data_IF_504168355749
#
_entry.id   IF_504168355749
#
_cell.length_a   1.000
_cell.length_b   1.000
_cell.length_c   1.000
_cell.angle_alpha   90.00
_cell.angle_beta   90.00
_cell.angle_gamma   90.00
#
_symmetry.space_group_name_H-M   'P 1'
#
loop_
_entity.id
_entity.type
_entity.pdbx_description
1 polymer ?
#
# COMPACT_ATOMS: atom_id res chain seq x y z
N UNK A 1 -9.12 31.93 -33.61
CA UNK A 1 -9.11 31.26 -32.57
C UNK A 1 -9.54 29.91 -32.35
N UNK A 2 -8.60 28.99 -31.45
CA UNK A 2 -8.94 27.55 -31.18
C UNK A 2 -9.50 27.42 -29.92
N UNK A 3 -11.42 26.48 -30.19
CA UNK A 3 -11.98 25.81 -29.63
C UNK A 3 -11.58 24.93 -29.30
N UNK A 4 -11.99 24.53 -28.28
CA UNK A 4 -11.72 23.22 -27.75
C UNK A 4 -13.20 22.85 -27.21
N UNK A 5 -13.51 21.18 -28.14
CA UNK A 5 -14.71 20.60 -28.41
C UNK A 5 -14.60 19.46 -27.24
N UNK A 6 -16.20 18.90 -27.06
CA UNK A 6 -16.30 17.68 -26.06
C UNK A 6 -15.50 16.76 -26.49
N UNK A 7 -15.26 16.26 -27.55
CA UNK A 7 -14.35 15.25 -28.46
C UNK A 7 -12.96 15.41 -28.04
N UNK A 8 -12.45 16.48 -27.60
CA UNK A 8 -10.92 16.34 -28.15
C UNK A 8 -10.74 15.99 -26.89
N UNK A 9 -10.58 16.39 -25.71
CA UNK A 9 -10.48 15.32 -24.82
C UNK A 9 -10.48 14.05 -24.84
N UNK A 10 -11.71 13.23 -25.34
CA UNK A 10 -11.68 11.64 -25.51
C UNK A 10 -10.80 11.33 -26.96
N UNK A 11 -10.49 12.27 -27.79
CA UNK A 11 -10.01 11.87 -28.51
C UNK A 11 -8.62 11.57 -28.62
N UNK A 12 -7.98 13.06 -27.54
CA UNK A 12 -6.89 13.29 -27.24
C UNK A 12 -6.34 11.64 -26.25
N UNK A 13 -7.06 11.06 -25.40
CA UNK A 13 -6.79 9.30 -25.20
C UNK A 13 -6.41 7.94 -26.16
N UNK A 14 -7.03 8.69 -27.36
CA UNK A 14 -6.44 7.91 -28.42
C UNK A 14 -5.66 8.24 -29.34
N UNK A 15 -4.68 9.36 -28.72
CA UNK A 15 -3.75 10.06 -29.06
C UNK A 15 -3.76 11.12 -30.70
N UNK A 16 -4.74 11.22 -31.00
CA UNK A 16 -5.69 12.02 -32.25
C UNK A 16 -4.63 13.35 -32.42
N UNK A 17 -3.38 13.64 -32.99
CA UNK A 17 -2.49 15.18 -32.82
C UNK A 17 -3.49 16.31 -32.74
N UNK A 18 -4.50 16.51 -33.62
CA UNK A 18 -5.47 17.81 -33.50
C UNK A 18 -5.79 17.80 -32.42
N UNK A 19 -6.23 16.63 -31.68
CA UNK A 19 -6.81 16.64 -30.68
C UNK A 19 -5.77 17.99 -29.47
N UNK A 20 -4.42 16.98 -29.29
CA UNK A 20 -3.62 17.58 -28.51
C UNK A 20 -3.44 18.36 -28.38
N UNK A 21 -3.10 19.03 -29.95
CA UNK A 21 -2.72 20.33 -29.79
C UNK A 21 -3.14 21.17 -29.64
N UNK A 22 -4.75 21.25 -29.46
CA UNK A 22 -5.82 21.97 -29.39
C UNK A 22 -6.01 22.12 -27.87
N UNK A 23 -6.19 20.83 -26.87
CA UNK A 23 -5.76 20.51 -25.53
C UNK A 23 -5.09 21.72 -24.99
N UNK A 24 -3.35 21.46 -25.27
CA UNK A 24 -1.78 21.86 -25.30
C UNK A 24 -2.15 23.29 -25.42
N UNK A 25 -3.17 23.74 -26.32
CA UNK A 25 -3.08 25.62 -26.77
C UNK A 25 -3.92 26.02 -25.99
N UNK A 26 -4.39 25.50 -24.44
CA UNK A 26 -5.81 25.69 -24.21
C UNK A 26 -5.00 26.03 -23.00
N UNK A 27 -4.92 27.20 -22.33
CA UNK A 27 -4.61 27.73 -20.91
C UNK A 27 -5.31 27.27 -19.72
N UNK A 28 -6.44 27.11 -19.66
CA UNK A 28 -7.88 26.67 -19.06
C UNK A 28 -7.79 25.41 -18.45
N UNK A 29 -7.26 24.69 -19.41
CA UNK A 29 -6.74 22.65 -20.13
C UNK A 29 -6.22 22.33 -18.71
N UNK A 30 -5.43 22.78 -18.09
CA UNK A 30 -4.61 22.74 -16.76
C UNK A 30 -5.91 22.49 -15.41
N UNK A 31 -6.90 23.07 -15.43
CA UNK A 31 -8.45 22.61 -14.74
C UNK A 31 -9.07 21.74 -14.81
N UNK A 32 -9.79 21.70 -16.08
CA UNK A 32 -10.14 20.60 -16.63
C UNK A 32 -8.98 19.55 -16.27
N UNK A 33 -7.73 18.98 -16.40
CA UNK A 33 -7.10 17.83 -16.51
C UNK A 33 -6.89 18.05 -15.08
N UNK A 34 -7.09 18.95 -13.54
CA UNK A 34 -7.05 18.81 -12.53
C UNK A 34 -8.20 18.23 -12.00
N UNK A 35 -9.43 18.71 -12.45
CA UNK A 35 -10.80 18.00 -12.51
C UNK A 35 -11.02 16.86 -12.80
N UNK A 36 -10.72 16.21 -13.90
CA UNK A 36 -10.35 14.51 -14.40
C UNK A 36 -9.42 13.80 -13.29
N UNK A 37 -8.06 14.32 -12.87
CA UNK A 37 -7.86 13.80 -11.38
C UNK A 37 -8.04 13.31 -10.24
N UNK A 38 -8.96 14.61 -9.97
CA UNK A 38 -9.63 14.16 -8.95
C UNK A 38 -10.65 13.38 -8.81
N UNK A 39 -11.40 13.05 -10.68
CA UNK A 39 -12.31 11.96 -10.67
C UNK A 39 -11.53 10.65 -10.49
N UNK A 40 -10.41 10.75 -11.46
CA UNK A 40 -9.38 9.40 -11.25
C UNK A 40 -9.08 8.66 -10.04
N UNK A 41 -8.92 10.18 -9.22
CA UNK A 41 -8.70 9.45 -7.48
C UNK A 41 -9.91 9.15 -7.16
N UNK A 42 -11.22 9.67 -7.24
CA UNK A 42 -12.29 9.14 -6.84
C UNK A 42 -12.55 7.74 -6.98
N UNK A 43 -12.32 7.31 -8.45
CA UNK A 43 -12.31 5.86 -9.32
C UNK A 43 -11.45 5.34 -8.76
N UNK A 44 -10.70 5.56 -8.23
CA UNK A 44 -9.81 4.61 -7.46
C UNK A 44 -10.08 3.91 -6.04
N UNK A 45 -10.76 4.99 -5.30
CA UNK A 45 -10.92 4.91 -4.18
C UNK A 45 -12.63 4.64 -3.49
N UNK A 46 -13.34 4.70 -4.14
CA UNK A 46 -14.55 4.53 -4.23
C UNK A 46 -15.04 3.15 -3.22
N UNK A 47 -14.64 1.99 -3.56
CA UNK A 47 -14.05 0.73 -3.54
C UNK A 47 -13.40 0.29 -2.49
N UNK A 48 -12.65 1.26 -2.19
CA UNK A 48 -11.27 0.65 -1.19
C UNK A 48 -11.28 1.20 -0.10
N UNK A 49 -11.74 2.60 0.38
CA UNK A 49 -12.05 3.47 1.08
C UNK A 49 -12.94 4.27 1.29
N UNK A 50 -13.54 4.39 2.70
CA UNK A 50 -14.24 5.54 3.62
C UNK A 50 -13.70 6.49 3.31
N UNK A 51 -14.49 7.21 2.10
CA UNK A 51 -14.02 9.03 2.29
C UNK A 51 -14.35 10.02 3.32
N UNK A 52 -15.48 9.61 4.47
CA UNK A 52 -15.51 9.96 5.55
C UNK A 52 -14.62 10.19 6.78
N UNK A 53 -14.36 9.17 6.87
CA UNK A 53 -13.32 8.79 7.79
C UNK A 53 -11.69 9.03 7.55
N UNK A 54 -11.17 8.44 5.98
CA UNK A 54 -10.15 9.54 5.67
C UNK A 54 -10.15 9.79 4.04
N UNK A 55 -9.86 11.40 4.53
CA UNK A 55 -10.48 12.70 3.08
C UNK A 55 -8.78 12.70 2.92
N UNK A 56 -8.31 12.48 3.48
CA UNK A 56 -6.54 12.52 3.52
C UNK A 56 -6.23 11.33 1.93
N UNK A 57 -6.88 10.27 2.02
CA UNK A 57 -6.20 9.44 1.39
C UNK A 57 -6.47 10.01 -0.53
N UNK A 58 -7.83 10.46 -0.23
CA UNK A 58 -8.33 11.33 -1.61
C UNK A 58 -7.00 11.88 -2.39
N UNK A 59 -6.06 12.89 -1.64
CA UNK A 59 -5.11 13.54 -1.84
C UNK A 59 -3.84 12.50 -2.42
N UNK A 60 -3.66 11.87 -2.13
CA UNK A 60 -2.36 11.22 -1.68
C UNK A 60 -1.94 10.34 -3.13
N UNK A 61 -2.87 10.60 -3.69
CA UNK A 61 -2.93 10.09 -5.40
C UNK A 61 -2.97 11.56 -6.17
N UNK A 62 -3.01 12.47 -6.00
CA UNK A 62 -2.99 14.06 -6.46
C UNK A 62 -1.60 13.99 -5.91
N UNK A 63 -1.06 14.30 -4.84
CA UNK A 63 0.61 14.95 -4.69
C UNK A 63 1.34 13.85 -5.46
N UNK A 64 1.32 11.87 -5.28
CA UNK A 64 2.13 11.22 -5.79
C UNK A 64 2.69 11.76 -7.47
N UNK A 65 1.14 12.25 -8.02
CA UNK A 65 1.34 12.09 -9.65
C UNK A 65 1.65 13.57 -9.79
N UNK A 66 1.81 14.83 -8.87
CA UNK A 66 2.61 15.77 -8.79
C UNK A 66 3.96 15.54 -9.23
N UNK A 67 4.18 14.93 -7.83
CA UNK A 67 5.82 14.58 -7.60
C UNK A 67 6.71 13.95 -8.54
N UNK A 68 5.79 12.66 -9.29
CA UNK A 68 6.02 11.57 -10.19
C UNK A 68 6.16 12.64 -11.88
N UNK A 69 4.95 13.52 -11.97
CA UNK A 69 5.24 14.18 -12.73
C UNK A 69 6.29 15.27 -13.15
N UNK A 70 6.14 16.18 -11.72
CA UNK A 70 7.61 16.69 -11.61
C UNK A 70 9.13 16.29 -11.84
N UNK A 71 9.29 14.72 -11.47
CA UNK A 71 10.32 14.04 -11.53
C UNK A 71 10.74 13.89 -13.00
N UNK A 72 9.95 13.17 -14.12
CA UNK A 72 9.80 12.89 -15.48
C UNK A 72 10.09 14.56 -16.17
N UNK A 73 9.48 15.50 -15.99
CA UNK A 73 9.52 16.46 -16.45
C UNK A 73 11.49 17.09 -16.34
N UNK A 74 11.61 17.22 -15.13
CA UNK A 74 12.91 17.64 -14.91
C UNK A 74 13.92 16.36 -16.24
N UNK A 75 13.47 15.14 -16.08
CA UNK A 75 14.64 14.00 -17.32
C UNK A 75 14.17 14.72 -18.36
N UNK A 76 13.30 15.00 -18.69
CA UNK A 76 12.96 15.49 -20.11
C UNK A 76 13.61 16.41 -20.09
N UNK A 77 13.33 17.67 -19.59
CA UNK A 77 13.96 18.86 -19.76
C UNK A 77 15.65 19.03 -19.62
N UNK A 78 16.28 17.82 -18.93
CA UNK A 78 17.76 17.21 -19.38
C UNK A 78 18.18 16.83 -20.44
N UNK A 79 16.57 15.96 -21.10
CA UNK A 79 17.41 15.26 -22.43
C UNK A 79 17.02 16.78 -23.48
N UNK A 80 16.27 17.69 -23.51
CA UNK A 80 15.96 18.61 -24.33
C UNK A 80 17.10 19.74 -24.56
N UNK A 81 17.30 20.00 -22.94
CA UNK A 81 19.23 20.76 -23.04
C UNK A 81 20.17 19.95 -23.35
N UNK A 82 20.62 18.84 -23.47
CA UNK A 82 21.37 18.12 -23.99
C UNK A 82 21.21 18.23 -25.91
N UNK A 83 20.01 18.53 -26.40
CA UNK A 83 19.97 18.74 -27.75
C UNK A 83 20.45 19.84 -28.05
N UNK A 84 20.49 20.83 -27.22
CA UNK A 84 20.80 22.37 -27.57
C UNK A 84 19.41 22.95 -27.58
N UNK A 85 18.58 22.41 -27.27
CA UNK A 85 17.61 23.52 -27.35
C UNK A 85 16.96 24.04 -25.78
N UNK A 86 16.77 26.24 -26.56
CA UNK A 86 16.59 26.56 -25.75
C UNK A 86 15.35 26.97 -25.21
N UNK A 87 14.67 26.55 -23.74
CA UNK A 87 13.06 26.99 -23.71
C UNK A 87 13.24 28.58 -23.44
N UNK A 88 11.96 28.76 -23.73
CA UNK A 88 11.85 30.34 -23.68
C UNK A 88 11.08 30.46 -22.24
N UNK A 89 10.59 29.53 -21.63
CA UNK A 89 10.03 29.93 -20.16
C UNK A 89 9.90 28.03 -19.33
N UNK A 90 10.62 28.06 -18.58
CA UNK A 90 10.11 26.93 -17.73
C UNK A 90 8.84 26.22 -17.08
N UNK A 91 8.75 27.59 -16.80
CA UNK A 91 7.29 27.43 -16.29
C UNK A 91 5.68 27.69 -17.04
N UNK A 92 6.27 27.88 -17.65
CA UNK A 92 5.22 27.20 -19.08
C UNK A 92 5.61 25.97 -19.92
N UNK A 93 6.17 25.86 -20.21
CA UNK A 93 6.52 24.49 -20.33
C UNK A 93 6.13 23.27 -19.37
N UNK A 94 7.11 23.51 -18.08
CA UNK A 94 5.96 22.42 -16.91
C UNK A 94 4.25 22.75 -17.29
N UNK A 95 3.96 23.86 -16.88
CA UNK A 95 2.12 23.98 -17.11
C UNK A 95 1.87 22.93 -17.87
N UNK A 96 2.23 23.35 -19.65
CA UNK A 96 1.77 22.33 -20.70
C UNK A 96 2.47 21.02 -20.35
N UNK A 97 3.39 20.55 -20.13
CA UNK A 97 3.76 19.11 -20.11
C UNK A 97 2.82 18.75 -18.80
N UNK A 98 2.42 19.58 -17.66
CA UNK A 98 1.41 18.42 -16.66
C UNK A 98 0.29 18.92 -17.24
N UNK A 99 -0.04 20.09 -17.65
CA UNK A 99 -1.74 19.57 -18.57
C UNK A 99 -1.95 18.15 -19.12
N UNK A 100 -0.75 17.97 -20.25
CA UNK A 100 -0.86 16.28 -20.77
C UNK A 100 -0.28 15.55 -20.02
N UNK A 101 0.28 15.65 -18.88
CA UNK A 101 0.34 14.55 -17.67
C UNK A 101 -1.14 14.29 -17.27
N UNK A 102 -1.22 15.33 -16.86
CA UNK A 102 -3.43 15.13 -16.19
C UNK A 102 -4.03 14.44 -16.96
N UNK A 103 -4.18 15.35 -18.40
CA UNK A 103 -5.38 14.54 -19.63
C UNK A 103 -5.40 13.27 -19.52
N UNK A 104 -4.18 12.08 -19.25
CA UNK A 104 -4.23 10.77 -19.38
C UNK A 104 -4.59 10.06 -18.40
N UNK A 105 -5.45 11.06 -17.04
CA UNK A 105 -5.91 10.41 -15.73
C UNK A 105 -6.82 9.69 -16.15
N UNK A 106 -8.13 9.92 -16.53
CA UNK A 106 -9.14 9.54 -17.16
C UNK A 106 -8.79 8.01 -17.45
N UNK A 107 -8.01 7.49 -17.54
CA UNK A 107 -7.73 5.93 -18.41
C UNK A 107 -7.65 5.52 -17.33
N UNK A 108 -7.57 5.96 -15.79
CA UNK A 108 -7.69 5.03 -14.82
C UNK A 108 -9.16 4.28 -14.39
N UNK A 109 -10.24 5.12 -15.03
CA UNK A 109 -11.39 5.05 -15.29
C UNK A 109 -12.05 3.46 -15.90
N UNK A 110 -11.17 2.96 -16.44
CA UNK A 110 -11.19 1.81 -17.25
C UNK A 110 -10.83 0.59 -16.27
N UNK A 111 -10.09 0.91 -15.25
CA UNK A 111 -9.81 -0.63 -14.28
C UNK A 111 -10.34 -0.22 -12.94
N UNK A 112 -11.11 0.85 -12.84
CA UNK A 112 -12.35 1.51 -11.38
C UNK A 112 -13.16 0.38 -11.90
N UNK A 113 -13.40 -0.70 -12.21
CA UNK A 113 -14.67 -1.50 -12.54
C UNK A 113 -14.24 -2.46 -11.18
N UNK A 114 -15.69 -2.63 -10.17
CA UNK A 114 -15.12 -3.86 -8.98
C UNK A 114 -15.50 -5.05 -9.27
N UNK A 115 -14.51 -5.49 -10.39
CA UNK A 115 -14.44 -6.81 -10.73
C UNK A 115 -14.90 -7.89 -9.60
N UNK A 116 -14.00 -7.59 -8.20
CA UNK A 116 -14.27 -8.13 -7.05
C UNK A 116 -15.58 -8.82 -6.77
N UNK A 117 -16.10 -8.06 -6.76
CA UNK A 117 -17.78 -8.23 -6.70
C UNK A 117 -18.62 -9.67 -7.57
N UNK A 118 -17.57 -10.07 -9.14
CA UNK A 118 -18.58 -10.37 -10.03
C UNK A 118 -17.82 -11.76 -10.07
N UNK A 119 -16.30 -11.83 -9.71
CA UNK A 119 -15.31 -12.83 -9.73
C UNK A 119 -14.74 -13.29 -7.72
N UNK A 120 -14.48 -14.49 -8.41
CA UNK A 120 -13.76 -15.08 -7.50
C UNK A 120 -12.20 -14.11 -6.91
N UNK A 121 -11.86 -14.11 -5.70
CA UNK A 121 -10.42 -13.45 -5.57
C UNK A 121 -9.50 -13.31 -6.26
N UNK A 122 -8.87 -14.79 -6.80
CA UNK A 122 -8.28 -14.87 -7.52
C UNK A 122 -7.83 -14.96 -9.24
N UNK A 123 -9.15 -14.83 -9.70
CA UNK A 123 -9.72 -14.06 -10.96
C UNK A 123 -9.50 -12.73 -10.92
N UNK A 124 -10.66 -12.46 -9.58
CA UNK A 124 -10.61 -10.20 -9.78
C UNK A 124 -9.11 -9.88 -9.75
N UNK A 125 -8.05 -10.51 -9.10
CA UNK A 125 -7.00 -10.54 -8.93
C UNK A 125 -5.86 -10.18 -10.58
N UNK A 126 -6.49 -11.38 -11.14
CA UNK A 126 -5.55 -11.25 -12.54
C UNK A 126 -6.07 -10.69 -13.19
N UNK A 127 -7.65 -10.42 -12.93
CA UNK A 127 -7.72 -9.08 -14.12
C UNK A 127 -7.24 -7.76 -13.98
N UNK A 128 -7.90 -7.21 -12.84
CA UNK A 128 -6.86 -6.12 -12.06
C UNK A 128 -5.68 -5.90 -12.20
N UNK A 129 -4.50 -6.58 -12.33
CA UNK A 129 -3.48 -6.66 -12.81
C UNK A 129 -2.94 -6.52 -14.24
N UNK A 130 -3.96 -7.51 -15.07
CA UNK A 130 -3.77 -7.58 -16.29
C UNK A 130 -4.46 -5.90 -17.03
N UNK A 131 -5.51 -5.46 -16.68
CA UNK A 131 -5.90 -4.20 -16.98
C UNK A 131 -4.92 -2.56 -16.57
N UNK A 132 -4.66 -3.17 -15.31
CA UNK A 132 -3.22 -1.98 -14.70
C UNK A 132 -2.14 -1.87 -15.52
N UNK A 133 -1.91 -3.25 -16.35
CA UNK A 133 -0.61 -3.64 -17.28
C UNK A 133 -0.56 -2.69 -18.35
N UNK A 134 -2.21 -3.37 -19.14
CA UNK A 134 -3.23 -2.60 -20.38
C UNK A 134 -2.31 -1.07 -20.47
N UNK A 135 -3.50 -0.62 -18.94
CA UNK A 135 -3.51 1.00 -18.52
C UNK A 135 -2.38 1.28 -18.66
N UNK A 136 -1.34 1.16 -18.13
CA UNK A 136 -0.02 1.57 -17.70
C UNK A 136 0.95 1.94 -18.95
N UNK A 137 0.79 1.17 -20.04
CA UNK A 137 1.82 0.66 -21.23
C UNK A 137 0.76 2.23 -22.35
N UNK A 138 -0.20 1.87 -22.18
CA UNK A 138 -1.51 3.00 -22.64
C UNK A 138 -0.77 3.98 -22.47
N UNK A 139 -0.62 4.41 -21.23
CA UNK A 139 -0.50 5.90 -20.77
C UNK A 139 1.02 6.28 -20.78
N UNK A 140 1.45 5.84 -20.70
CA UNK A 140 3.20 6.00 -20.90
C UNK A 140 3.09 6.40 -22.63
N UNK A 141 2.71 5.18 -23.10
CA UNK A 141 3.11 5.51 -24.84
C UNK A 141 2.39 6.87 -25.00
N UNK A 142 0.80 6.96 -24.76
CA UNK A 142 0.07 8.18 -24.98
C UNK A 142 0.85 9.63 -24.49
N UNK A 143 0.85 9.52 -23.34
CA UNK A 143 2.32 10.46 -23.00
C UNK A 143 3.30 10.61 -23.27
N UNK A 144 3.84 10.08 -24.01
CA UNK A 144 4.86 10.24 -24.89
C UNK A 144 4.51 11.08 -26.04
N UNK A 145 3.68 10.51 -26.74
CA UNK A 145 3.33 10.65 -27.97
C UNK A 145 2.87 12.50 -27.64
N UNK A 146 1.81 12.51 -26.33
CA UNK A 146 1.42 13.96 -26.23
C UNK A 146 2.84 14.96 -25.89
N UNK A 147 4.12 14.50 -25.14
CA UNK A 147 5.36 14.98 -25.15
C UNK A 147 6.11 15.55 -26.95
N UNK A 148 6.21 14.11 -27.24
CA UNK A 148 6.66 14.23 -28.65
C UNK A 148 5.88 15.31 -29.89
N UNK A 149 4.66 15.47 -29.65
CA UNK A 149 4.08 16.64 -30.02
C UNK A 149 4.19 17.99 -29.73
N UNK A 150 4.29 18.14 -28.40
CA UNK A 150 4.78 19.23 -27.62
C UNK A 150 5.60 20.01 -28.15
N UNK A 151 7.08 18.98 -28.27
CA UNK A 151 8.44 19.61 -28.42
C UNK A 151 8.95 19.56 -29.61
N UNK A 152 8.13 18.86 -30.53
CA UNK A 152 8.41 18.47 -31.93
C UNK A 152 9.56 17.69 -32.01
N UNK A 153 9.92 16.81 -31.43
CA UNK A 153 11.11 15.62 -31.12
C UNK A 153 10.39 14.13 -31.40
N UNK A 154 10.86 13.70 -31.70
CA UNK A 154 10.67 12.34 -32.38
C UNK A 154 10.24 11.52 -31.39
N UNK A 155 9.48 10.37 -31.51
CA UNK A 155 8.66 9.74 -30.67
C UNK A 155 9.45 9.06 -30.03
N UNK A 156 10.29 8.53 -30.56
CA UNK A 156 11.67 7.27 -30.14
C UNK A 156 12.12 7.95 -28.45
N UNK A 157 12.72 9.11 -29.04
CA UNK A 157 13.55 9.95 -28.50
C UNK A 157 12.44 10.24 -26.46
N UNK A 158 11.55 10.67 -27.02
CA UNK A 158 10.38 11.12 -25.99
C UNK A 158 10.23 9.85 -25.17
N UNK A 159 10.05 8.80 -25.80
CA UNK A 159 9.58 8.10 -24.99
C UNK A 159 10.87 7.41 -24.01
N UNK A 160 12.39 7.32 -24.77
CA UNK A 160 12.87 6.66 -23.94
C UNK A 160 13.34 7.64 -22.34
N UNK A 161 13.36 8.89 -22.53
CA UNK A 161 12.98 9.99 -21.60
C UNK A 161 12.25 9.73 -20.08
N UNK A 162 11.03 9.30 -20.75
CA UNK A 162 9.92 9.14 -20.46
C UNK A 162 9.89 7.95 -19.68
N UNK A 163 10.37 7.03 -20.09
CA UNK A 163 9.92 5.27 -19.27
C UNK A 163 11.38 5.19 -18.46
N UNK A 164 12.69 6.33 -18.63
CA UNK A 164 13.64 5.90 -17.74
C UNK A 164 13.38 6.01 -16.43
N UNK A 165 12.68 7.73 -16.28
CA UNK A 165 12.52 7.76 -14.73
C UNK A 165 11.68 7.10 -14.32
N UNK A 166 10.13 6.70 -14.79
CA UNK A 166 9.05 5.86 -15.01
C UNK A 166 9.56 4.51 -14.31
N UNK A 167 10.83 4.03 -15.04
CA UNK A 167 11.37 2.72 -14.77
C UNK A 167 12.11 2.78 -13.03
N UNK A 168 13.08 3.74 -13.01
CA UNK A 168 13.17 4.18 -12.28
C UNK A 168 12.89 4.25 -10.57
N UNK A 169 11.46 4.80 -10.50
CA UNK A 169 10.66 5.20 -9.73
C UNK A 169 9.88 3.59 -9.42
N UNK A 170 9.66 2.82 -10.45
CA UNK A 170 9.10 1.91 -10.38
C UNK A 170 9.67 0.80 -9.67
N UNK A 171 11.03 0.74 -10.08
CA UNK A 171 12.01 -0.08 -9.23
C UNK A 171 11.83 0.13 -8.15
N UNK A 172 12.27 1.46 -7.62
CA UNK A 172 12.49 1.48 -6.24
C UNK A 172 11.07 1.44 -5.16
N UNK A 173 9.89 2.10 -5.92
CA UNK A 173 8.43 1.83 -5.10
C UNK A 173 8.11 -0.09 -5.04
N UNK A 174 8.38 -0.65 -6.20
CA UNK A 174 8.40 -1.97 -5.92
C UNK A 174 9.62 -2.85 -4.85
N UNK A 175 10.98 -2.02 -5.00
CA UNK A 175 11.97 -2.54 -4.26
C UNK A 175 11.68 -2.00 -2.55
N UNK A 176 10.97 -1.31 -2.59
CA UNK A 176 10.26 -0.68 -1.02
C UNK A 176 9.24 -1.22 -0.27
N UNK A 177 8.17 -1.56 -1.59
CA UNK A 177 6.94 -2.44 -1.21
C UNK A 177 7.21 -4.26 -0.65
N UNK A 178 8.58 -4.54 -1.62
CA UNK A 178 9.42 -6.25 -1.22
C UNK A 178 9.85 -5.93 -0.10
N UNK A 179 10.47 -4.76 -0.08
CA UNK A 179 10.97 -4.92 1.65
C UNK A 179 9.99 -5.40 2.65
N UNK A 180 9.04 -4.22 2.62
CA UNK A 180 7.68 -4.42 3.91
C UNK A 180 7.27 -5.42 3.84
N UNK A 181 7.00 -6.11 2.22
CA UNK A 181 6.64 -7.57 1.94
C UNK A 181 7.99 -8.85 2.91
N UNK A 182 8.58 -8.49 2.75
CA UNK A 182 10.11 -9.51 3.14
C UNK A 182 9.88 -9.66 5.06
N UNK A 183 10.18 -8.58 5.34
CA UNK A 183 9.33 -9.05 6.38
C UNK A 183 7.98 -9.59 6.95
N UNK A 184 7.75 -9.74 6.35
CA UNK A 184 6.27 -10.71 5.94
C UNK A 184 6.88 -12.50 5.43
N UNK A 185 8.38 -12.44 4.79
CA UNK A 185 8.62 -13.88 4.62
C UNK A 185 9.49 -14.37 5.27
N UNK A 186 9.25 -13.87 7.19
CA UNK A 186 9.32 -14.77 8.65
C UNK A 186 8.68 -16.00 8.60
N UNK A 187 8.11 -16.40 7.40
CA UNK A 187 6.69 -17.61 7.59
C UNK A 187 5.81 -17.08 8.03
N UNK A 188 5.24 -17.03 7.15
CA UNK A 188 3.59 -16.82 7.14
C UNK A 188 3.18 -17.23 5.80
N UNK A 189 1.90 -18.34 5.95
CA UNK A 189 1.68 -19.04 4.47
C UNK A 189 1.05 -17.46 3.53
N UNK A 190 2.06 -17.06 2.72
CA UNK A 190 1.31 -16.39 1.58
C UNK A 190 -0.04 -17.12 1.06
N UNK A 191 -1.27 -15.97 1.05
CA UNK A 191 -2.02 -16.53 0.71
C UNK A 191 -1.33 -16.79 -1.22
N UNK A 192 -2.72 -17.62 -1.90
CA UNK A 192 -2.50 -17.93 -2.94
C UNK A 192 -2.33 -16.37 -3.95
N UNK A 193 -3.36 -15.34 -3.81
CA UNK A 193 -3.30 -14.43 -4.36
C UNK A 193 -2.14 -13.43 -3.26
N UNK A 194 -1.72 -13.70 -2.19
CA UNK A 194 -0.20 -12.62 -2.13
C UNK A 194 0.96 -13.45 -3.01
N UNK A 195 0.88 -14.63 -3.03
CA UNK A 195 1.85 -15.16 -4.02
C UNK A 195 1.80 -14.79 -5.58
N UNK A 196 0.92 -14.74 -6.25
CA UNK A 196 0.70 -13.81 -7.28
C UNK A 196 0.98 -12.91 -7.19
N UNK A 197 0.65 -11.78 -6.33
CA UNK A 197 1.07 -10.34 -6.33
C UNK A 197 2.97 -10.43 -6.00
N UNK A 198 3.33 -11.30 -5.28
CA UNK A 198 4.66 -11.34 -5.35
C UNK A 198 5.33 -11.64 -6.66
N UNK A 199 5.22 -12.43 -7.54
CA UNK A 199 5.57 -12.89 -8.06
C UNK A 199 5.55 -12.02 -9.76
N UNK A 200 4.16 -10.90 -9.46
CA UNK A 200 4.00 -10.10 -10.43
C UNK A 200 5.05 -8.87 -10.24
N UNK A 201 4.75 -8.09 -9.07
CA UNK A 201 5.80 -7.40 -8.52
C UNK A 201 7.76 -7.67 -8.85
N UNK A 202 7.63 -9.26 -8.86
CA UNK A 202 9.16 -9.56 -8.77
C UNK A 202 8.99 -9.00 -10.41
N UNK A 203 8.38 -9.78 -11.28
CA UNK A 203 8.53 -9.68 -12.76
C UNK A 203 8.82 -8.00 -13.30
N UNK A 204 7.93 -7.68 -12.73
CA UNK A 204 8.30 -5.97 -13.44
C UNK A 204 9.14 -5.87 -12.58
N UNK A 205 9.18 -5.67 -11.41
CA UNK A 205 10.78 -5.60 -11.19
C UNK A 205 12.16 -5.65 -11.57
N UNK A 206 12.23 -6.90 -12.25
CA UNK A 206 13.24 -7.50 -12.75
C UNK A 206 12.92 -6.90 -14.54
N UNK A 207 11.87 -6.17 -15.39
CA UNK A 207 12.04 -5.44 -16.54
C UNK A 207 12.35 -4.11 -16.30
N UNK A 208 11.76 -3.43 -14.88
CA UNK A 208 12.25 -2.07 -14.59
C UNK A 208 13.83 -2.32 -14.66
N UNK A 209 15.01 -3.34 -14.16
CA UNK A 209 15.85 -3.16 -13.77
C UNK A 209 16.49 -3.41 -15.27
N UNK A 210 16.52 -4.65 -15.62
CA UNK A 210 17.26 -4.76 -16.97
C UNK A 210 16.83 -3.84 -17.98
N UNK A 211 15.82 -3.17 -17.97
CA UNK A 211 14.94 -2.44 -18.91
C UNK A 211 15.86 -0.56 -19.14
N UNK A 212 15.97 -0.66 -17.77
CA UNK A 212 17.43 0.49 -17.68
C UNK A 212 17.89 1.13 -18.49
N UNK A 213 19.15 -0.54 -18.60
CA UNK A 213 20.22 -0.01 -19.37
C UNK A 213 20.35 0.17 -20.91
N UNK A 214 19.12 -0.66 -21.52
CA UNK A 214 18.85 -1.12 -23.02
C UNK A 214 17.97 0.58 -23.50
N UNK A 215 17.26 1.11 -22.56
CA UNK A 215 16.20 2.23 -22.54
C UNK A 215 17.47 3.50 -22.53
N UNK A 216 18.15 3.38 -21.36
CA UNK A 216 19.29 4.91 -21.45
C UNK A 216 20.47 4.69 -22.63
N UNK A 217 20.68 3.82 -23.04
CA UNK A 217 21.63 3.41 -24.13
C UNK A 217 20.75 4.10 -25.33
N UNK A 218 19.64 3.64 -25.90
CA UNK A 218 18.59 4.24 -26.66
C UNK A 218 18.29 5.47 -26.62
N UNK A 219 17.78 6.06 -25.33
CA UNK A 219 18.17 7.19 -24.80
C UNK A 219 19.45 8.40 -25.62
N UNK A 220 20.54 7.95 -24.95
CA UNK A 220 21.66 8.21 -25.39
C UNK A 220 22.00 8.31 -26.95
N UNK A 221 21.76 7.50 -27.63
CA UNK A 221 21.73 7.06 -28.97
C UNK A 221 21.28 8.59 -30.26
N UNK A 222 20.03 8.25 -29.25
CA UNK A 222 18.76 9.07 -30.23
C UNK A 222 19.06 11.01 -29.70
N UNK A 223 19.64 11.39 -28.61
CA UNK A 223 20.73 12.20 -28.37
C UNK A 223 21.74 12.55 -29.16
N UNK A 224 22.34 11.96 -29.84
CA UNK A 224 23.50 11.63 -30.34
C UNK A 224 22.85 12.26 -32.06
N UNK A 225 21.90 11.50 -32.39
CA UNK A 225 21.25 11.76 -33.52
C UNK A 225 20.63 13.08 -33.86
N UNK A 226 20.27 13.59 -32.58
CA UNK A 226 19.14 14.77 -32.81
C UNK A 226 20.15 15.99 -32.61
N UNK A 227 21.33 16.03 -32.37
CA UNK A 227 22.19 17.02 -32.17
C UNK A 227 22.57 16.98 -33.23
N UNK A 228 22.04 18.39 -33.62
CA UNK A 228 22.86 19.29 -35.56
C UNK A 228 21.64 19.70 -36.04
N UNK A 229 19.96 18.50 -36.15
CA UNK A 229 19.25 19.10 -36.58
C UNK A 229 18.68 20.58 -35.94
N UNK A 230 18.91 21.31 -36.70
CA UNK A 230 18.45 22.93 -35.86
C UNK A 230 17.06 23.20 -36.79
N UNK A 231 16.27 22.49 -37.40
CA UNK A 231 14.94 22.84 -37.97
C UNK A 231 14.01 23.19 -36.86
N UNK A 232 14.00 24.73 -37.06
CA UNK A 232 13.33 25.60 -36.06
C UNK A 232 11.97 25.20 -36.49
N UNK A 233 11.43 24.45 -36.29
CA UNK A 233 9.68 23.85 -36.85
C UNK A 233 9.28 24.19 -35.80
N UNK A 234 8.42 25.10 -35.22
CA UNK A 234 6.76 25.46 -34.82
C UNK A 234 7.08 25.06 -33.61
N UNK A 235 7.62 25.75 -32.49
CA UNK A 235 6.97 25.46 -30.75
C UNK A 235 5.36 25.50 -30.97
N UNK A 236 5.12 25.25 -30.34
CA UNK A 236 3.40 25.14 -30.26
C UNK A 236 3.37 26.59 -29.86
N UNK A 237 2.67 27.53 -31.06
CA UNK A 237 2.38 29.01 -30.71
C UNK A 237 1.66 29.48 -29.46
N UNK A 238 1.88 30.59 -29.16
CA UNK A 238 1.25 31.17 -27.77
C UNK A 238 -0.27 30.60 -27.78
N UNK A 239 -0.53 30.28 -26.41
CA UNK A 239 -0.99 29.84 -25.29
C UNK A 239 -2.79 30.52 -25.79
N UNK A 240 -3.69 30.42 -26.91
CA UNK A 240 -4.64 31.47 -26.90
C UNK A 240 -5.89 30.71 -27.41
N UNK A 241 -5.66 29.39 -26.46
CA UNK A 241 -7.43 28.31 -26.54
C UNK A 241 -8.53 29.02 -25.83
N UNK A 242 -10.09 28.96 -26.22
CA UNK A 242 -10.67 29.14 -25.22
C UNK A 242 -11.51 27.53 -24.75
N UNK A 243 -11.70 27.29 -24.19
CA UNK A 243 -12.57 26.37 -23.62
C UNK A 243 -14.17 26.11 -23.63
N UNK A 244 -14.95 25.37 -24.52
CA UNK A 244 -16.13 25.64 -24.59
C UNK A 244 -16.85 24.89 -23.18
N UNK A 245 -17.92 25.96 -23.18
CA UNK A 245 -18.89 25.06 -21.61
C UNK A 245 -19.22 23.74 -22.02
N UNK A 246 -19.73 23.22 -22.19
CA UNK A 246 -19.65 21.72 -22.82
C UNK A 246 -18.72 20.72 -22.43
N UNK A 247 -17.36 21.39 -22.26
CA UNK A 247 -15.92 20.52 -21.99
C UNK A 247 -16.55 20.13 -20.84
N UNK A 248 -16.99 20.94 -19.97
CA UNK A 248 -16.92 20.52 -18.41
C UNK A 248 -18.37 19.31 -17.87
N UNK A 249 -18.78 19.12 -19.03
CA UNK A 249 -19.91 17.91 -18.56
C UNK A 249 -18.68 16.74 -18.41
N UNK A 250 -18.02 16.80 -18.97
CA UNK A 250 -17.28 15.24 -19.18
C UNK A 250 -16.61 14.95 -17.61
N UNK A 251 -16.11 15.84 -16.51
CA UNK A 251 -15.71 15.72 -15.35
C UNK A 251 -16.83 15.67 -14.60
N UNK A 252 -18.13 16.32 -14.62
CA UNK A 252 -19.23 16.88 -13.77
C UNK A 252 -20.00 15.17 -13.97
N UNK A 253 -20.14 14.94 -15.58
CA UNK A 253 -20.60 13.67 -15.44
C UNK A 253 -19.54 12.53 -15.36
N UNK A 254 -18.78 12.16 -14.82
CA UNK A 254 -17.69 11.61 -14.57
C UNK A 254 -18.01 11.21 -12.88
N UNK A 255 -17.42 12.25 -12.29
CA UNK A 255 -17.85 12.50 -10.72
C UNK A 255 -19.33 12.41 -10.41
N UNK A 256 -20.52 12.68 -10.99
CA UNK A 256 -21.93 12.22 -10.75
C UNK A 256 -21.93 10.60 -11.25
N UNK A 257 -21.40 9.83 -11.98
CA UNK A 257 -21.58 8.78 -12.23
C UNK A 257 -20.69 7.20 -10.50
N UNK A 258 -19.68 8.21 -10.56
CA UNK A 258 -18.62 7.77 -9.05
C UNK A 258 -19.14 8.53 -7.82
N UNK A 259 -20.29 9.28 -7.30
CA UNK A 259 -20.97 9.57 -6.43
C UNK A 259 -21.47 8.58 -6.64
N UNK A 260 -22.99 7.98 -7.59
CA UNK A 260 -23.89 7.32 -7.68
C UNK A 260 -23.62 5.58 -7.17
N UNK A 261 -22.46 5.55 -7.76
CA UNK A 261 -21.76 4.37 -7.63
C UNK A 261 -21.21 4.02 -6.18
N UNK A 262 -20.44 5.30 -5.45
CA UNK A 262 -19.85 5.62 -3.81
C UNK A 262 -21.34 5.08 -3.55
N UNK A 263 -22.23 5.55 -3.84
CA UNK A 263 -23.70 5.42 -3.12
C UNK A 263 -23.93 3.99 -2.68
N UNK A 264 -23.61 3.03 -3.31
CA UNK A 264 -23.77 1.45 -3.04
C UNK A 264 -22.60 0.87 -2.42
N UNK A 265 -21.30 1.49 -2.28
CA UNK A 265 -20.48 1.10 -1.85
C UNK A 265 -19.95 1.56 -0.56
N UNK A 266 -19.98 2.33 -0.46
CA UNK A 266 -20.21 3.28 1.09
C UNK A 266 -20.44 2.94 2.43
N UNK A 267 -21.78 2.42 2.23
CA UNK A 267 -22.30 1.97 3.51
C UNK A 267 -21.54 0.48 4.02
N UNK A 268 -21.26 -0.32 3.41
CA UNK A 268 -20.37 -1.18 4.02
C UNK A 268 -18.91 -0.87 4.25
N UNK A 269 -18.64 0.09 3.57
CA UNK A 269 -17.27 0.38 4.07
C UNK A 269 -16.99 1.36 5.37
N UNK A 270 -18.13 2.26 4.98
CA UNK A 270 -18.92 2.74 6.38
C UNK A 270 -18.26 1.59 7.89
N UNK A 271 -19.42 1.16 7.85
CA UNK A 271 -19.25 0.03 8.98
C UNK A 271 -18.51 -0.71 9.07
N UNK A 272 -17.66 -1.02 8.26
CA UNK A 272 -16.42 -1.84 8.24
C UNK A 272 -15.14 -0.87 9.10
N UNK A 273 -14.98 0.43 8.59
CA UNK A 273 -14.65 1.52 9.32
C UNK A 273 -14.67 1.80 10.48
N UNK A 274 -15.61 1.97 10.78
CA UNK A 274 -16.31 2.33 12.58
C UNK A 274 -16.32 0.95 12.85
N UNK A 275 -16.66 -0.28 12.44
CA UNK A 275 -16.12 -1.66 13.33
C UNK A 275 -14.14 -1.76 13.50
N UNK A 276 -13.62 -1.49 13.01
CA UNK A 276 -12.17 -1.20 12.99
C UNK A 276 -11.90 -0.02 13.88
N UNK A 277 -11.98 0.89 13.57
CA UNK A 277 -12.08 2.09 14.67
C UNK A 277 -12.36 1.15 16.13
N UNK A 278 -13.72 0.63 16.60
CA UNK A 278 -13.73 0.05 18.08
C UNK A 278 -13.01 -0.71 18.29
N UNK A 279 -12.17 -1.81 17.66
CA UNK A 279 -11.57 -2.81 17.80
C UNK A 279 -9.80 -2.10 18.06
N UNK A 280 -9.87 -0.92 16.86
CA UNK A 280 -8.72 -0.34 17.68
C UNK A 280 -8.45 0.58 19.29
N UNK A 281 -9.66 0.72 19.57
CA UNK A 281 -9.58 1.45 20.53
C UNK A 281 -10.48 0.14 21.87
N UNK A 282 -10.11 -1.35 21.71
CA UNK A 282 -10.24 -1.96 22.65
C UNK A 282 -11.58 -2.01 22.94
N UNK A 283 -12.67 -1.57 22.08
CA UNK A 283 -13.83 -2.05 22.26
C UNK A 283 -14.38 -2.97 21.81
N UNK A 284 -14.27 -4.39 21.61
CA UNK A 284 -14.51 -5.20 21.11
C UNK A 284 -15.71 -5.48 21.18
N UNK A 285 -16.63 -5.31 22.23
CA UNK A 285 -17.62 -6.38 23.06
C UNK A 285 -18.98 -5.32 21.47
N UNK A 286 -18.40 -4.00 21.76
CA UNK A 286 -19.49 -2.95 20.81
C UNK A 286 -18.81 -3.01 19.02
N UNK A 287 -17.73 -3.66 18.85
CA UNK A 287 -17.48 -4.14 17.28
C UNK A 287 -18.29 -4.94 17.45
N UNK A 288 -18.30 -6.22 18.05
CA UNK A 288 -19.41 -7.81 17.66
C UNK A 288 -20.41 -7.04 17.75
N UNK A 289 -21.08 -6.49 18.72
CA UNK A 289 -22.91 -6.07 18.60
C UNK A 289 -23.02 -5.18 17.06
N UNK A 290 -21.80 -4.87 16.93
CA UNK A 290 -22.55 -3.97 15.86
C UNK A 290 -22.42 -4.53 14.19
N UNK A 291 -21.17 -5.84 14.58
CA UNK A 291 -21.36 -6.97 13.47
C UNK A 291 -22.24 -7.51 13.54
N UNK A 292 -22.90 -7.91 14.86
CA UNK A 292 -24.17 -8.59 14.34
C UNK A 292 -25.29 -7.73 14.67
N UNK A 293 -25.64 -6.49 14.37
CA UNK A 293 -26.95 -6.14 14.28
C UNK A 293 -26.92 -5.78 13.11
N UNK A 294 -25.95 -6.02 11.90
CA UNK A 294 -26.06 -5.63 10.19
C UNK A 294 -25.63 -6.75 9.86
N UNK A 295 -25.48 -8.14 10.06
CA UNK A 295 -25.51 -9.26 9.69
C UNK A 295 -24.13 -9.23 8.77
N UNK A 296 -23.65 -10.56 8.17
CA UNK A 296 -22.58 -10.62 6.81
C UNK A 296 -22.50 -9.80 6.34
N UNK A 297 -24.34 -9.90 5.07
CA UNK A 297 -24.14 -9.32 3.85
C UNK A 297 -24.00 -7.46 3.72
N UNK A 298 -23.70 -7.11 5.49
CA UNK A 298 -23.64 -5.73 5.25
C UNK A 298 -22.23 -4.55 5.02
N UNK A 299 -21.02 -6.19 5.49
CA UNK A 299 -19.70 -5.36 4.90
C UNK A 299 -19.70 -5.97 4.00
N UNK A 300 -18.51 -5.59 3.13
CA UNK A 300 -17.58 -6.38 2.10
C UNK A 300 -17.15 -7.30 2.30
N UNK A 301 -17.01 -8.00 0.78
CA UNK A 301 -16.39 -9.91 1.33
C UNK A 301 -15.08 -9.42 1.40
N UNK A 302 -14.36 -8.84 0.84
CA UNK A 302 -12.82 -8.57 0.70
C UNK A 302 -12.38 -7.73 2.47
N UNK A 303 -13.23 -7.60 2.97
CA UNK A 303 -13.00 -6.87 4.60
C UNK A 303 -12.62 -7.65 5.17
N UNK A 304 -11.08 -7.65 5.94
CA UNK A 304 -10.91 -8.64 7.45
C UNK A 304 -10.56 -7.41 8.43
N UNK A 305 -11.21 -7.55 9.29
CA UNK A 305 -10.95 -6.56 11.04
C UNK A 305 -9.08 -6.57 11.14
N UNK A 306 -9.06 -5.29 11.89
CA UNK A 306 -7.30 -5.34 12.22
C UNK A 306 -7.01 -6.63 12.90
N UNK A 307 -6.22 -6.54 13.81
CA UNK A 307 -4.87 -5.71 12.94
C UNK A 307 -4.50 -6.31 11.37
N UNK A 308 -4.45 -5.42 10.58
CA UNK A 308 -3.94 -5.77 8.93
C UNK A 308 -2.41 -5.32 9.23
N UNK A 309 -1.55 -5.72 7.91
CA UNK A 309 -0.21 -4.64 7.59
C UNK A 309 -0.19 -3.96 7.53
N UNK A 310 0.00 -2.43 7.53
CA UNK A 310 1.18 -2.42 8.48
C UNK A 310 0.67 -2.11 9.67
N UNK A 311 -0.08 -1.49 10.38
CA UNK A 311 -1.22 -1.36 11.41
C UNK A 311 -0.84 -2.54 12.42
N UNK A 312 -0.02 -3.89 12.26
CA UNK A 312 0.40 -4.86 13.05
C UNK A 312 1.17 -4.38 14.51
N UNK A 313 1.80 -3.44 13.84
CA UNK A 313 2.48 -2.59 15.32
C UNK A 313 1.87 -2.17 16.85
N UNK A 314 0.42 -1.99 16.24
CA UNK A 314 -0.62 -1.86 17.41
C UNK A 314 -0.75 -3.64 17.89
N UNK A 315 -0.97 -2.89 19.21
CA UNK A 315 -0.97 -4.03 19.96
C UNK A 315 -2.65 -4.49 20.70
N UNK A 316 -3.24 -3.46 20.18
CA UNK A 316 -5.09 -3.62 20.02
C UNK A 316 -5.65 -4.37 18.81
N UNK A 317 -6.60 -4.85 19.02
CA UNK A 317 -7.42 -5.61 20.23
C UNK A 317 -6.05 -6.73 20.84
N UNK A 318 -6.01 -7.03 22.19
CA UNK A 318 -5.70 -7.76 23.19
C UNK A 318 -6.51 -8.84 22.50
N UNK A 319 -5.74 -10.40 22.70
CA UNK A 319 -6.25 -11.64 22.11
C UNK A 319 -7.65 -11.94 23.36
N UNK A 320 -6.68 -11.66 24.26
CA UNK A 320 -7.59 -12.18 25.54
C UNK A 320 -9.30 -11.24 25.74
N UNK A 321 -9.28 -9.96 25.38
CA UNK A 321 -10.47 -9.16 25.41
C UNK A 321 -11.54 -10.01 24.07
N UNK A 322 -10.56 -9.96 23.16
CA UNK A 322 -11.29 -10.98 21.68
C UNK A 322 -12.13 -11.86 22.24
N UNK A 323 -11.55 -13.28 22.73
CA UNK A 323 -11.81 -14.47 23.49
C UNK A 323 -13.30 -14.20 24.47
N UNK A 324 -12.91 -13.50 25.47
CA UNK A 324 -13.59 -12.99 26.05
C UNK A 324 -15.12 -12.37 25.88
N UNK A 325 -15.15 -11.32 24.90
CA UNK A 325 -16.06 -11.00 24.19
C UNK A 325 -16.66 -12.29 22.97
N UNK A 326 -16.21 -13.15 23.12
CA UNK A 326 -16.58 -14.03 22.03
C UNK A 326 -17.38 -14.69 23.13
N UNK A 327 -17.01 -15.45 23.80
CA UNK A 327 -18.17 -15.94 25.00
C UNK A 327 -18.89 -15.70 25.33
N UNK A 328 -18.56 -14.27 25.93
CA UNK A 328 -20.01 -13.45 26.46
C UNK A 328 -21.14 -13.26 25.85
N UNK A 329 -20.82 -12.37 24.33
CA UNK A 329 -22.20 -12.63 23.47
C UNK A 329 -22.82 -13.54 22.35
N UNK A 330 -22.11 -14.84 22.93
CA UNK A 330 -22.50 -15.92 22.07
C UNK A 330 -22.45 -15.97 20.25
N UNK A 331 -21.08 -14.85 20.08
CA UNK A 331 -21.29 -14.55 18.26
C UNK A 331 -21.73 -15.63 17.37
N UNK A 332 -22.28 -15.21 16.38
CA UNK A 332 -22.56 -16.07 15.22
C UNK A 332 -21.27 -16.18 14.40
N UNK A 333 -21.11 -17.77 13.75
CA UNK A 333 -19.96 -18.11 13.50
C UNK A 333 -18.97 -17.75 12.28
N UNK A 334 -20.12 -16.66 11.38
CA UNK A 334 -19.01 -15.59 10.44
C UNK A 334 -18.41 -14.59 11.11
N UNK A 335 -18.38 -13.92 12.52
CA UNK A 335 -17.70 -13.07 13.03
C UNK A 335 -16.51 -13.66 13.80
N UNK A 336 -16.53 -14.71 14.06
CA UNK A 336 -15.60 -15.87 14.77
C UNK A 336 -14.72 -15.86 13.81
N UNK A 337 -14.88 -16.63 12.95
CA UNK A 337 -14.10 -16.70 11.60
C UNK A 337 -13.62 -15.47 10.82
N UNK A 338 -13.91 -14.59 11.01
CA UNK A 338 -13.19 -13.54 10.36
C UNK A 338 -12.69 -12.48 11.59
N UNK A 339 -13.23 -12.47 12.96
CA UNK A 339 -12.24 -11.81 13.64
C UNK A 339 -11.13 -12.87 14.51
N UNK A 340 -11.12 -14.19 13.96
CA UNK A 340 -9.80 -14.79 14.45
C UNK A 340 -9.34 -15.51 13.44
N UNK A 341 -9.51 -14.98 12.11
CA UNK A 341 -8.61 -15.40 10.76
C UNK A 341 -7.19 -15.22 11.29
N UNK A 342 -6.82 -14.36 12.05
CA UNK A 342 -5.46 -14.34 12.77
C UNK A 342 -4.97 -14.29 14.03
N UNK A 343 -6.08 -14.66 14.62
CA UNK A 343 -5.90 -14.87 16.14
C UNK A 343 -4.55 -15.58 16.30
N UNK A 344 -3.89 -16.98 15.82
CA UNK A 344 -2.75 -17.32 16.31
C UNK A 344 -1.67 -16.19 16.07
N UNK A 345 -1.32 -15.45 15.36
CA UNK A 345 -0.58 -14.46 14.58
C UNK A 345 -0.62 -13.51 15.47
N UNK A 346 -2.13 -12.79 16.39
CA UNK A 346 -1.95 -11.88 17.52
C UNK A 346 -1.61 -12.14 18.38
N UNK A 347 -1.85 -13.59 18.98
CA UNK A 347 -1.21 -14.33 20.18
C UNK A 347 -0.05 -14.56 20.34
N UNK A 348 0.64 -14.80 19.28
CA UNK A 348 1.99 -14.63 19.32
C UNK A 348 2.97 -13.80 19.76
N UNK A 349 2.45 -12.71 18.39
CA UNK A 349 2.95 -11.24 18.59
C UNK A 349 2.84 -10.33 20.31
N UNK A 350 1.84 -10.34 20.41
CA UNK A 350 1.75 -10.39 22.26
C UNK A 350 2.57 -10.49 23.09
N UNK A 351 3.48 -11.90 22.65
CA UNK A 351 4.20 -12.87 23.53
C UNK A 351 5.73 -11.51 23.24
N UNK A 352 5.95 -10.92 21.87
CA UNK A 352 6.85 -10.73 21.86
C UNK A 352 7.89 -11.46 20.10
N UNK A 353 6.94 -12.45 19.68
CA UNK A 353 6.84 -12.94 18.45
C UNK A 353 6.41 -12.47 17.36
N UNK A 354 7.12 -11.94 16.56
CA UNK A 354 6.97 -11.01 15.52
C UNK A 354 7.35 -11.93 14.16
N UNK A 355 7.83 -12.86 13.99
CA UNK A 355 8.28 -13.90 12.91
C UNK A 355 7.00 -14.21 12.14
N UNK A 356 5.99 -14.66 12.88
CA UNK A 356 4.34 -15.16 12.50
C UNK A 356 4.33 -16.78 13.06
N UNK A 357 3.58 -17.80 12.30
CA UNK A 357 3.61 -18.89 13.52
C UNK A 357 4.35 -20.18 12.14
N UNK A 358 4.68 -20.37 10.89
CA UNK A 358 4.44 -20.88 9.53
C UNK A 358 6.19 -21.53 9.94
N UNK A 359 7.36 -20.80 11.02
CA UNK A 359 8.55 -21.93 10.84
C UNK A 359 8.22 -21.66 12.43
N UNK A 360 7.88 -23.28 12.58
CA UNK A 360 8.20 -24.40 14.27
C UNK A 360 9.65 -24.16 14.39
N UNK A 361 10.45 -24.08 13.36
CA UNK A 361 12.31 -24.54 13.64
C UNK A 361 12.21 -22.85 14.39
N UNK A 362 12.27 -21.64 13.69
CA UNK A 362 12.45 -20.49 14.29
C UNK A 362 12.01 -20.59 15.59
N UNK A 363 10.02 -20.90 16.02
CA UNK A 363 9.71 -20.72 17.21
C UNK A 363 10.58 -21.20 18.18
N UNK A 364 11.07 -22.57 17.76
CA UNK A 364 11.68 -23.19 18.63
C UNK A 364 13.23 -22.99 19.38
N UNK A 365 13.68 -22.27 18.35
CA UNK A 365 14.99 -21.52 18.28
C UNK A 365 14.72 -20.48 19.47
N UNK A 366 13.91 -19.29 19.25
CA UNK A 366 13.29 -18.30 19.74
C UNK A 366 12.84 -18.15 21.64
N UNK A 367 12.20 -19.96 21.56
CA UNK A 367 11.46 -20.25 22.68
C UNK A 367 12.99 -20.62 24.09
N UNK A 368 14.19 -20.89 23.75
CA UNK A 368 15.19 -20.84 24.23
C UNK A 368 15.88 -19.38 25.26
N UNK A 369 15.41 -17.96 24.54
CA UNK A 369 15.00 -17.20 25.07
C UNK A 369 14.07 -16.66 26.11
N UNK A 370 13.00 -16.70 25.99
CA UNK A 370 11.57 -16.52 26.30
C UNK A 370 11.30 -17.04 27.43
N UNK A 371 11.29 -16.54 28.86
CA UNK A 371 10.86 -17.08 30.18
C UNK A 371 9.50 -18.06 29.80
N UNK A 372 9.57 -19.14 30.80
CA UNK A 372 8.60 -20.03 31.24
C UNK A 372 7.60 -19.96 30.96
N UNK A 373 6.86 -18.59 31.91
CA UNK A 373 5.52 -18.47 32.19
C UNK A 373 5.49 -17.63 30.59
N UNK A 374 5.88 -16.87 29.51
CA UNK A 374 5.34 -16.52 27.91
C UNK A 374 4.97 -17.53 27.28
N UNK A 375 5.70 -18.56 27.56
CA UNK A 375 5.13 -20.18 27.36
C UNK A 375 3.88 -20.55 27.36
N UNK A 376 3.96 -20.59 28.24
CA UNK A 376 2.53 -21.06 29.57
C UNK A 376 1.54 -20.55 28.93
N UNK A 377 1.22 -19.30 28.88
CA UNK A 377 0.84 -18.20 28.62
C UNK A 377 -0.06 -18.32 26.99
N UNK A 378 0.97 -18.44 26.15
CA UNK A 378 0.63 -18.77 24.62
C UNK A 378 -0.36 -20.05 24.61
N UNK A 379 0.38 -21.13 25.08
CA UNK A 379 0.22 -22.47 24.93
C UNK A 379 -1.75 -22.71 26.01
N UNK A 380 -1.88 -21.78 26.83
CA UNK A 380 -3.26 -21.52 27.31
C UNK A 380 -4.31 -20.65 26.24
N UNK A 381 -3.53 -19.60 25.47
CA UNK A 381 -4.36 -19.18 24.90
C UNK A 381 -4.45 -19.41 23.56
N UNK A 382 -3.62 -20.75 23.02
CA UNK A 382 -3.42 -21.29 21.54
C UNK A 382 -5.09 -22.53 22.11
N UNK A 383 -5.02 -22.92 23.48
CA UNK A 383 -5.51 -24.60 23.78
C UNK A 383 -6.81 -23.40 23.66
N UNK A 384 -7.11 -22.64 24.56
CA UNK A 384 -8.29 -21.64 24.30
C UNK A 384 -9.19 -21.53 22.83
N UNK A 385 -8.13 -21.19 22.12
CA UNK A 385 -8.24 -20.86 20.37
C UNK A 385 -8.65 -21.50 19.87
N UNK A 386 -8.16 -23.39 19.92
CA UNK A 386 -8.40 -24.57 20.02
C UNK A 386 -10.15 -25.04 19.60
N UNK A 387 -10.18 -24.42 21.27
CA UNK A 387 -11.80 -24.94 21.57
C UNK A 387 -12.90 -24.20 20.73
N UNK A 388 -12.74 -23.23 20.31
CA UNK A 388 -13.48 -22.64 19.66
C UNK A 388 -13.75 -22.64 18.57
N UNK A 389 -13.06 -23.94 18.14
CA UNK A 389 -12.95 -24.34 16.43
C UNK A 389 -12.56 -23.45 15.54
N UNK A 390 -11.62 -22.54 15.48
CA UNK A 390 -12.11 -21.42 14.59
C UNK A 390 -10.79 -21.75 13.26
N UNK A 391 -11.46 -21.25 11.84
CA UNK A 391 -10.35 -21.68 10.90
C UNK A 391 -10.96 -23.13 9.99
N UNK A 392 -9.92 -22.96 8.86
CA UNK A 392 -10.45 -24.47 8.35
C UNK A 392 -9.63 -25.74 8.98
N UNK A 393 -9.80 -26.78 8.88
CA UNK A 393 -8.82 -27.68 8.91
C UNK A 393 -7.55 -28.05 8.60
N UNK A 394 -7.08 -26.80 8.12
CA UNK A 394 -5.45 -26.70 8.23
C UNK A 394 -5.09 -25.66 8.62
N UNK A 395 -6.10 -24.56 9.22
CA UNK A 395 -5.41 -24.09 10.48
C UNK A 395 -5.68 -25.05 11.43
N UNK A 396 -6.16 -25.27 12.28
CA UNK A 396 -6.69 -26.36 13.29
C UNK A 396 -5.53 -27.37 13.45
N UNK A 397 -5.34 -28.24 12.39
CA UNK A 397 -3.91 -29.13 12.02
C UNK A 397 -2.95 -28.32 12.62
N UNK A 398 -2.74 -26.73 11.52
CA UNK A 398 -1.75 -26.21 12.15
C UNK A 398 -1.19 -25.63 13.60
N UNK A 399 -2.27 -25.12 14.02
CA UNK A 399 -2.79 -24.97 15.61
C UNK A 399 -1.98 -25.84 16.09
N UNK A 400 -2.28 -27.17 16.39
CA UNK A 400 -2.21 -28.23 16.51
C UNK A 400 -1.17 -28.39 16.66
N UNK A 401 0.25 -28.37 15.67
CA UNK A 401 1.39 -28.60 15.39
C UNK A 401 1.74 -28.07 16.33
N UNK A 402 1.68 -26.72 16.33
CA UNK A 402 1.82 -25.55 17.16
C UNK A 402 2.11 -25.58 18.57
N UNK A 403 0.86 -26.23 19.06
CA UNK A 403 0.70 -26.44 20.57
C UNK A 403 1.54 -27.58 20.90
N UNK A 404 1.70 -28.65 20.56
CA UNK A 404 2.82 -29.69 20.40
C UNK A 404 4.28 -29.59 20.71
N UNK A 405 4.68 -28.30 19.62
CA UNK A 405 6.00 -27.58 19.59
C UNK A 405 6.21 -26.72 21.05
N UNK A 406 5.46 -26.44 21.30
CA UNK A 406 5.42 -25.60 22.30
C UNK A 406 5.21 -26.25 24.13
N UNK A 407 4.83 -27.10 23.79
CA UNK A 407 4.55 -28.13 25.24
C UNK A 407 5.82 -28.78 25.47
N UNK A 408 5.84 -29.79 24.18
CA UNK A 408 7.55 -30.58 24.38
C UNK A 408 8.59 -29.35 24.44
N UNK A 409 8.48 -28.05 24.34
CA UNK A 409 9.62 -27.34 24.62
C UNK A 409 9.49 -26.87 26.13
N UNK A 410 8.64 -26.36 26.47
CA UNK A 410 8.18 -26.04 27.85
C UNK A 410 8.61 -27.13 28.93
N UNK A 411 8.55 -28.33 28.60
CA UNK A 411 8.85 -29.90 29.15
C UNK A 411 10.08 -29.96 29.39
N UNK A 412 11.04 -29.48 28.13
CA UNK A 412 12.50 -29.43 28.18
C UNK A 412 12.86 -28.38 29.37
N UNK A 413 12.14 -27.26 29.06
CA UNK A 413 13.31 -26.36 29.72
C UNK A 413 12.56 -26.42 30.90
N UNK A 414 11.31 -27.22 31.96
CA UNK A 414 11.17 -27.47 32.71
C UNK A 414 12.49 -28.74 33.64
N UNK A 415 13.16 -29.62 33.02
CA UNK A 415 14.04 -30.65 33.18
C UNK A 415 15.52 -29.92 32.92
N UNK A 416 15.66 -29.15 32.48
CA UNK A 416 16.56 -28.20 32.31
C UNK A 416 16.85 -27.35 33.63
N UNK A 417 15.97 -26.83 34.17
CA UNK A 417 16.01 -25.62 35.41
C UNK A 417 15.39 -26.39 36.59
N UNK A 418 14.83 -27.49 36.32
CA UNK A 418 15.27 -28.71 37.98
C UNK A 418 16.83 -29.20 37.57
N UNK A 419 17.36 -29.55 37.38
CA UNK A 419 18.93 -30.24 37.16
C UNK A 419 19.56 -28.75 37.85
N UNK A 420 19.47 -27.91 36.89
CA UNK A 420 20.30 -26.41 37.29
C UNK A 420 19.99 -26.30 38.94
N UNK A 421 18.98 -26.52 39.20
CA UNK A 421 18.14 -25.66 40.68
C UNK A 421 19.02 -27.19 41.80
N UNK A 422 19.02 -28.69 41.23
CA UNK A 422 19.52 -29.77 41.73
C UNK A 422 21.39 -29.65 41.72
N UNK A 423 21.74 -29.15 40.87
CA UNK A 423 23.59 -28.78 41.04
C UNK A 423 23.76 -27.53 41.49
N UNK A 424 23.14 -26.92 41.77
CA UNK A 424 23.67 -25.74 42.84
C UNK A 424 23.80 -26.71 44.09
N UNK A 425 24.89 -26.17 44.84
CA UNK A 425 25.39 -26.77 45.50
C UNK A 425 24.68 -26.14 46.60
N UNK A 426 24.37 -27.27 47.45
CA UNK A 426 23.55 -26.23 48.81
C UNK A 426 24.49 -25.27 49.51
N UNK A 427 23.94 -23.93 49.29
CA UNK A 427 24.51 -22.78 49.69
C UNK A 427 25.19 -23.04 51.16
N UNK A 428 26.28 -23.11 51.41
CA UNK A 428 27.49 -22.92 52.72
C UNK A 428 26.69 -22.16 54.03
N UNK A 429 26.11 -22.66 55.18
CA UNK A 429 25.27 -21.64 55.56
C UNK A 429 26.29 -21.02 56.64
N UNK A 430 27.52 -20.56 56.12
CA UNK A 430 28.65 -19.97 57.03
C UNK A 430 29.31 -18.67 56.36
N UNK A 431 28.37 -17.26 56.39
CA UNK A 431 28.99 -16.12 56.54
C UNK A 431 28.40 -15.36 57.37
N UNK A 432 29.20 -15.32 58.83
CA UNK A 432 28.46 -14.50 59.39
C UNK A 432 28.31 -13.17 59.57
N UNK A 433 27.20 -12.44 60.44
CA UNK A 433 27.01 -11.24 60.30
C UNK A 433 28.57 -10.61 60.83
N UNK A 434 29.06 -9.42 59.53
CA UNK A 434 29.49 -8.73 59.99
C UNK A 434 29.11 -7.59 59.44
N UNK A 435 29.12 -6.42 60.43
CA UNK A 435 28.54 -4.99 60.09
C UNK A 435 29.86 -3.91 59.63
N UNK A 436 29.16 -3.30 58.99
CA UNK A 436 29.86 -1.83 59.16
C UNK A 436 30.51 -1.11 57.15
N UNK A 437 30.16 -0.32 56.99
CA UNK A 437 30.80 0.48 56.15
C UNK A 437 30.50 0.00 53.97
N UNK A 438 29.89 1.11 53.95
CA UNK A 438 29.90 2.43 53.43
C UNK A 438 28.49 2.89 52.34
N UNK A 439 28.57 3.77 52.74
CA UNK A 439 27.17 4.72 52.39
C UNK A 439 27.57 5.36 50.59
N UNK A 440 27.44 4.66 49.69
CA UNK A 440 28.14 4.92 48.31
C UNK A 440 26.42 5.17 47.80
N UNK A 441 26.20 6.66 47.68
CA UNK A 441 24.89 6.95 47.28
C UNK A 441 24.88 7.12 45.31
N UNK A 442 23.83 6.17 45.01
CA UNK A 442 23.51 6.20 44.32
C UNK A 442 21.92 6.81 43.88
N UNK A 443 22.55 8.26 43.64
CA UNK A 443 21.48 9.05 43.24
C UNK A 443 20.37 8.04 42.42
N UNK A 444 19.27 8.15 42.56
CA UNK A 444 18.29 7.44 41.81
C UNK A 444 18.12 8.41 40.90
N UNK A 445 18.88 8.07 39.49
CA UNK A 445 18.34 9.16 38.35
C UNK A 445 17.27 9.33 38.06
N UNK A 446 16.90 10.40 37.93
CA UNK A 446 15.55 11.06 37.59
C UNK A 446 15.58 10.24 35.86
N UNK A 447 14.10 9.88 36.58
CA UNK A 447 13.40 9.42 35.18
C UNK A 447 13.57 10.71 34.74
N UNK A 448 14.35 10.86 33.13
CA UNK A 448 14.25 11.46 32.18
C UNK A 448 12.97 10.75 31.53
N UNK A 449 12.09 11.30 31.51
CA UNK A 449 11.09 11.41 30.40
C UNK A 449 11.54 11.49 28.99
N UNK A 450 12.05 10.27 28.47
CA UNK A 450 12.28 10.79 27.16
C UNK A 450 11.15 11.84 26.29
N UNK A 451 11.28 12.63 25.83
CA UNK A 451 10.64 13.72 24.97
C UNK A 451 9.98 12.55 23.98
N UNK A 452 8.71 12.92 24.40
CA UNK A 452 8.02 12.33 22.86
C UNK A 452 8.43 13.07 21.78
N UNK A 453 9.18 11.65 21.41
CA UNK A 453 9.57 11.82 19.70
C UNK A 453 8.23 11.98 18.92
N UNK A 454 7.33 13.32 19.20
CA UNK A 454 6.44 13.91 18.04
C UNK A 454 7.64 14.20 17.07
N UNK A 455 8.11 13.46 15.64
CA UNK A 455 8.06 13.58 14.77
C UNK A 455 8.54 12.07 13.85
N UNK A 456 7.84 11.95 13.51
CA UNK A 456 7.61 10.92 12.01
C UNK A 456 6.34 11.51 11.11
N UNK A 457 6.32 12.19 10.21
CA UNK A 457 5.71 12.24 9.38
C UNK A 457 5.95 12.19 7.75
N UNK A 458 6.21 10.62 7.59
CA UNK A 458 6.18 10.47 6.29
C UNK A 458 6.15 8.91 6.33
N UNK A 459 4.96 7.74 6.24
CA UNK A 459 4.63 7.03 5.59
C UNK A 459 3.73 7.41 4.55
N UNK A 460 4.18 6.96 3.11
CA UNK A 460 3.22 7.27 1.98
C UNK A 460 2.79 6.23 1.38
#
# INVERSE_FOLDING_TARGET
MITMRLRDPLLLLLGVRSSIVRVLRCPRAIWLALALVATAALAREYDAVSWLHHPRDLLAPFAASLLIGSIVFVFMMIGMFSIGRKTESLWRDYRVFMTGYWMTAPLAWLYAFPIETITDEVTALRWNLTMLSIVSVWRVLLFSRIVAIQFAVPMLAVLSWVLLPCMIIAFLALMAATLSMVSIMGGIRLTQTQQMLVDYQGAVAMICFYGVIPILVLGLVAIGMLRGEHDSQQEIGRLNGRIHRRVWWLPVAATCCLIAAAFQFQPGLYRATEVDSMLRRGQVAEAIEQMRQHGEDAFPVVWDPPPRFPDRDSQLPLIDDLMEAIEQTQCPRWIIDRLLVQADEIALRQEGWHQGTRDLDYLQRQFFSAGNERVRRTIVRLRKLQELEVGDDETIAHRTALLEALEAKFEENLEESGEEERERPAASPDVGPDTSLETAGWRIGERRKLPACDFCPIAS
#
